data_IF_907070409725
#
_entry.id   IF_907070409725
#
_cell.length_a   1.000
_cell.length_b   1.000
_cell.length_c   1.000
_cell.angle_alpha   90.00
_cell.angle_beta   90.00
_cell.angle_gamma   90.00
#
_symmetry.space_group_name_H-M   'P 1'
#
loop_
_entity.id
_entity.type
_entity.pdbx_description
1 polymer ?
#
# COMPACT_ATOMS: atom_id res chain seq x y z
N UNK A 1 19.42 -15.86 -18.22
CA UNK A 1 19.11 -14.51 -17.86
C UNK A 1 18.31 -14.32 -16.80
N UNK A 2 18.62 -14.07 -15.50
CA UNK A 2 17.89 -14.20 -14.49
C UNK A 2 16.84 -13.00 -15.00
N UNK A 3 15.45 -13.32 -15.05
CA UNK A 3 14.48 -12.10 -15.05
C UNK A 3 14.98 -11.54 -13.97
N UNK A 4 15.62 -10.67 -13.52
CA UNK A 4 15.56 -9.40 -12.56
C UNK A 4 14.09 -8.65 -12.67
N UNK A 5 13.23 -9.21 -12.17
CA UNK A 5 12.15 -8.20 -12.12
C UNK A 5 11.92 -6.86 -11.35
N UNK A 6 11.87 -5.87 -12.07
CA UNK A 6 11.98 -4.74 -11.33
C UNK A 6 11.64 -4.45 -9.72
N UNK A 7 12.55 -4.39 -9.25
CA UNK A 7 12.52 -4.32 -7.74
C UNK A 7 10.66 -3.63 -7.53
N UNK A 8 10.20 -4.97 -7.03
CA UNK A 8 8.20 -5.04 -7.14
C UNK A 8 7.77 -3.76 -6.94
N UNK A 9 7.87 -2.73 -7.93
CA UNK A 9 6.72 -1.75 -7.48
C UNK A 9 6.09 -2.05 -6.29
N UNK A 10 6.36 -1.30 -5.29
CA UNK A 10 5.27 -1.49 -4.08
C UNK A 10 3.72 -1.51 -4.56
N UNK A 11 2.91 -2.46 -4.65
CA UNK A 11 1.57 -2.07 -5.15
C UNK A 11 1.00 -0.95 -3.96
N UNK A 12 1.37 -0.96 -2.71
CA UNK A 12 0.69 0.31 -1.80
C UNK A 12 2.31 1.35 -1.75
N UNK A 13 1.73 2.84 -2.10
CA UNK A 13 2.68 3.48 -2.06
C UNK A 13 2.23 4.59 -0.87
N UNK A 14 2.56 5.13 -0.59
CA UNK A 14 2.48 6.24 0.99
C UNK A 14 2.56 8.02 -0.12
N UNK A 15 1.29 8.65 -0.40
CA UNK A 15 1.72 9.98 -1.21
C UNK A 15 0.21 11.06 -0.16
N UNK A 16 0.85 12.20 -0.16
CA UNK A 16 -0.04 13.33 0.13
C UNK A 16 -1.44 13.57 -0.91
N UNK A 17 -2.75 13.59 -0.59
CA UNK A 17 -4.04 13.70 -1.36
C UNK A 17 -4.31 14.91 -0.65
N UNK A 18 -5.65 15.16 -1.54
CA UNK A 18 -5.83 16.95 -1.29
C UNK A 18 -6.31 16.73 0.34
N UNK A 19 -6.30 15.94 1.29
CA UNK A 19 -7.40 15.85 2.08
C UNK A 19 -6.15 15.34 3.43
N UNK A 20 -4.96 14.93 2.75
CA UNK A 20 -3.95 14.69 3.73
C UNK A 20 -3.01 13.17 3.13
N UNK A 21 -2.51 12.55 3.60
CA UNK A 21 -1.72 11.36 3.01
C UNK A 21 -2.85 10.34 3.24
N UNK A 22 -2.24 9.18 1.77
CA UNK A 22 -2.80 8.18 2.08
C UNK A 22 -2.09 7.31 1.51
N UNK A 23 -2.08 5.91 1.60
CA UNK A 23 -1.56 5.06 0.51
C UNK A 23 -2.32 4.38 -0.38
N UNK A 24 -1.71 4.41 -1.52
CA UNK A 24 -2.24 4.51 -2.74
C UNK A 24 -2.32 3.04 -2.84
N UNK A 25 -2.79 2.57 -3.69
CA UNK A 25 -3.16 1.24 -4.08
C UNK A 25 -3.06 1.06 -5.68
N UNK A 26 -1.64 1.36 -6.50
CA UNK A 26 -1.49 0.80 -7.62
C UNK A 26 -2.61 -0.14 -8.57
N UNK A 27 -2.53 -1.08 -8.28
CA UNK A 27 -3.99 -1.86 -9.00
C UNK A 27 -5.26 -1.33 -8.52
N UNK A 28 -5.73 -1.21 -7.73
CA UNK A 28 -7.15 -0.08 -7.77
C UNK A 28 -7.22 1.22 -8.52
N UNK A 29 -5.66 1.53 -8.45
CA UNK A 29 -5.60 3.31 -8.83
C UNK A 29 -6.39 4.13 -7.74
N UNK A 30 -6.65 3.89 -6.92
CA UNK A 30 -6.60 4.49 -5.58
C UNK A 30 -6.62 4.64 -4.04
N UNK A 31 -7.17 4.90 -3.37
CA UNK A 31 -6.98 4.63 -1.92
C UNK A 31 -6.67 3.24 -1.06
N UNK A 32 -5.92 2.94 -1.06
CA UNK A 32 -6.03 1.37 -0.37
C UNK A 32 -7.16 0.72 0.50
N UNK A 33 -7.68 -0.48 -0.17
CA UNK A 33 -8.84 -0.62 0.96
C UNK A 33 -8.19 -1.46 2.34
N UNK A 34 -8.41 -1.53 3.33
CA UNK A 34 -8.21 -1.67 4.34
C UNK A 34 -8.92 -2.70 5.09
N UNK A 35 -8.50 -3.82 6.25
CA UNK A 35 -9.28 -5.16 6.52
C UNK A 35 -10.39 -4.34 6.26
N UNK A 36 -10.89 -3.33 7.55
CA UNK A 36 -12.07 -3.17 8.41
C UNK A 36 -12.95 -2.47 6.80
N UNK A 37 -12.80 -2.50 5.92
CA UNK A 37 -13.49 -1.75 4.91
C UNK A 37 -13.10 -0.30 4.63
N UNK A 38 -12.44 0.16 5.30
CA UNK A 38 -12.56 1.81 5.11
C UNK A 38 -11.15 1.99 4.61
N UNK A 39 -10.98 2.86 3.80
CA UNK A 39 -9.95 3.82 2.91
C UNK A 39 -8.89 4.10 3.69
N UNK A 40 -7.54 3.86 3.46
CA UNK A 40 -6.45 4.34 3.49
C UNK A 40 -6.10 5.97 3.18
N UNK A 41 -6.68 6.49 3.13
CA UNK A 41 -6.74 7.91 2.87
C UNK A 41 -7.11 8.77 4.66
N UNK A 42 -6.62 10.23 4.33
CA UNK A 42 -6.89 11.40 5.67
C UNK A 42 -6.36 11.23 6.46
N UNK A 43 -4.91 10.19 6.39
CA UNK A 43 -4.09 10.12 7.46
C UNK A 43 -2.62 11.09 7.83
N UNK A 44 -2.34 10.57 8.73
CA UNK A 44 -1.35 11.75 9.04
C UNK A 44 0.23 10.85 7.60
N UNK A 45 1.19 11.46 8.02
CA UNK A 45 2.12 10.55 7.16
C UNK A 45 2.91 8.99 7.61
N UNK A 46 2.75 9.05 9.08
CA UNK A 46 2.99 8.06 9.59
C UNK A 46 2.05 6.72 9.88
N UNK A 47 0.61 7.46 10.07
CA UNK A 47 0.09 5.88 9.61
C UNK A 47 -0.46 5.96 8.49
N UNK A 48 0.03 6.65 7.15
CA UNK A 48 0.05 6.16 5.77
C UNK A 48 1.33 5.37 5.71
N UNK A 49 2.28 5.43 6.35
CA UNK A 49 3.85 4.75 6.46
C UNK A 49 3.26 3.16 7.12
N UNK A 50 2.66 3.39 8.54
CA UNK A 50 2.76 2.31 8.99
C UNK A 50 1.60 1.04 8.33
N UNK A 51 0.39 1.90 7.75
CA UNK A 51 -0.59 1.19 6.91
C UNK A 51 0.30 0.43 5.71
N UNK A 52 0.57 0.95 5.11
CA UNK A 52 2.09 0.43 3.77
C UNK A 52 2.66 -0.37 4.51
N UNK A 53 3.00 -0.62 5.61
CA UNK A 53 3.94 -0.99 5.95
C UNK A 53 3.12 -2.88 6.18
N UNK A 54 2.02 -2.86 7.12
CA UNK A 54 1.22 -3.82 7.52
C UNK A 54 0.24 -4.44 5.99
N UNK A 55 0.41 -3.63 4.79
CA UNK A 55 -0.11 -4.19 3.54
C UNK A 55 0.87 -5.00 2.93
N UNK A 56 2.50 -4.07 3.24
CA UNK A 56 3.10 -4.87 2.01
C UNK A 56 3.75 -6.21 3.06
N UNK A 57 4.15 -5.98 3.97
CA UNK A 57 4.05 -7.33 5.16
C UNK A 57 2.79 -8.51 5.39
N UNK A 58 1.74 -8.39 4.27
CA UNK A 58 0.44 -9.43 3.89
C UNK A 58 1.48 -11.01 3.81
N UNK A 59 2.07 -11.08 4.97
CA UNK A 59 2.16 -12.60 4.58
C UNK A 59 1.02 -13.41 5.29
N UNK A 60 0.11 -13.55 4.90
CA UNK A 60 -0.88 -14.59 5.13
C UNK A 60 -0.68 -15.14 3.73
N UNK A 61 0.78 -16.06 3.29
CA UNK A 61 1.05 -17.01 2.61
C UNK A 61 0.82 -17.25 1.28
N UNK A 62 1.92 -16.68 0.86
CA UNK A 62 2.56 -17.56 -0.70
C UNK A 62 3.29 -18.96 -0.06
N UNK A 63 2.57 -19.96 0.54
CA UNK A 63 2.96 -20.81 -0.20
C UNK A 63 3.35 -21.55 -0.88
N UNK A 64 3.97 -21.54 -1.12
CA UNK A 64 4.37 -22.94 -2.42
C UNK A 64 3.66 -24.30 -2.24
#
# INVERSE_FOLDING_TARGET
MSHDLPPQQSRFVVRMGTTGWMVYDRERKGPALLKDHSLAEKLSKEQAERIRQVLLDGSIKRRP
#
